data_IF_685988026162
#
_entry.id   IF_685988026162
#
_cell.length_a   1.000
_cell.length_b   1.000
_cell.length_c   1.000
_cell.angle_alpha   90.00
_cell.angle_beta   90.00
_cell.angle_gamma   90.00
#
_symmetry.space_group_name_H-M   'P 1'
#
loop_
_entity.id
_entity.type
_entity.pdbx_description
1 polymer ?
#
# COMPACT_ATOMS: atom_id res chain seq x y z
N UNK A 1 -18.00 5.18 30.33
CA UNK A 1 -17.77 6.17 28.48
C UNK A 1 -16.47 6.36 28.46
N UNK A 2 -15.45 6.24 29.37
CA UNK A 2 -14.31 7.12 29.54
C UNK A 2 -13.73 5.43 29.11
N UNK A 3 -14.11 4.14 29.22
CA UNK A 3 -13.33 2.48 29.16
C UNK A 3 -13.82 2.38 27.66
N UNK A 4 -15.17 2.55 27.13
CA UNK A 4 -15.16 2.60 25.58
C UNK A 4 -14.51 3.14 24.61
N UNK A 5 -14.13 4.74 24.97
CA UNK A 5 -13.74 5.01 24.21
C UNK A 5 -12.15 4.96 23.87
N UNK A 6 -11.51 4.22 25.12
CA UNK A 6 -10.33 3.88 25.43
C UNK A 6 -9.96 2.73 24.84
N UNK A 7 -10.61 1.56 24.56
CA UNK A 7 -10.65 0.10 24.21
C UNK A 7 -10.78 0.53 22.50
N UNK A 8 -11.59 1.57 21.88
CA UNK A 8 -11.61 1.55 20.67
C UNK A 8 -10.62 1.95 19.92
N UNK A 9 -10.13 3.07 20.77
CA UNK A 9 -8.32 3.97 20.37
C UNK A 9 -7.00 3.07 20.46
N UNK A 10 -7.56 1.76 21.18
CA UNK A 10 -6.41 0.77 21.46
C UNK A 10 -6.76 -0.31 20.64
N UNK A 11 -7.78 -0.25 20.10
CA UNK A 11 -8.42 -1.23 18.85
C UNK A 11 -7.92 -0.91 17.94
N UNK A 12 -8.02 0.16 17.52
CA UNK A 12 -7.76 1.04 16.04
C UNK A 12 -6.02 1.19 16.21
N UNK A 13 -5.50 1.38 17.25
CA UNK A 13 -3.56 1.05 17.48
C UNK A 13 -3.00 0.04 17.08
N UNK A 14 -4.03 -0.53 17.72
CA UNK A 14 -3.49 -2.28 17.12
C UNK A 14 -3.76 -2.91 15.57
N UNK A 15 -4.74 -2.25 15.31
CA UNK A 15 -4.73 -2.49 13.35
C UNK A 15 -3.36 -2.17 13.13
N UNK A 16 -2.84 -1.08 13.63
CA UNK A 16 -1.79 -0.34 13.16
C UNK A 16 -0.05 -1.09 13.40
N UNK A 17 -0.42 -1.70 14.44
CA UNK A 17 0.77 -2.56 15.39
C UNK A 17 1.11 -3.67 14.48
N UNK A 18 0.62 -3.96 13.54
CA UNK A 18 0.73 -5.17 12.71
C UNK A 18 1.49 -4.74 11.51
N UNK A 19 1.93 -3.37 11.77
CA UNK A 19 3.04 -3.29 10.18
C UNK A 19 4.18 -2.92 10.65
N UNK A 20 4.65 -4.58 10.19
CA UNK A 20 5.86 -5.27 10.06
C UNK A 20 6.08 -4.47 9.19
N UNK A 21 7.40 -3.57 7.88
CA UNK A 21 7.72 -3.39 7.35
C UNK A 21 8.98 -4.77 6.76
N UNK A 22 7.94 -5.36 6.16
CA UNK A 22 9.04 -6.54 5.35
C UNK A 22 9.92 -6.01 4.54
N UNK A 23 11.38 -6.42 4.71
CA UNK A 23 12.21 -5.80 4.03
C UNK A 23 12.44 -6.92 3.08
N UNK A 24 12.40 -6.92 1.67
CA UNK A 24 13.19 -8.62 0.78
C UNK A 24 14.48 -8.75 1.44
N UNK A 25 15.05 -9.98 1.87
CA UNK A 25 16.10 -9.81 2.46
C UNK A 25 17.21 -10.23 0.84
N UNK A 26 18.45 -9.35 1.12
CA UNK A 26 19.13 -9.41 0.16
C UNK A 26 20.61 -9.50 0.53
N UNK A 27 21.64 -10.33 -0.77
CA UNK A 27 22.58 -10.21 -0.36
C UNK A 27 23.90 -9.88 -1.34
N UNK A 28 24.93 -9.87 -1.02
CA UNK A 28 25.41 -9.23 -2.28
C UNK A 28 26.98 -9.93 -2.09
N UNK A 29 27.57 -9.84 -3.27
CA UNK A 29 28.94 -10.76 -3.29
C UNK A 29 29.54 -10.19 -4.25
N UNK A 30 30.75 -10.72 -4.86
CA UNK A 30 31.63 -10.39 -5.89
C UNK A 30 32.80 -9.51 -5.65
N UNK A 31 33.56 -9.43 -6.83
CA UNK A 31 34.55 -8.08 -6.11
C UNK A 31 33.79 -6.96 -6.04
N UNK A 32 34.29 -6.58 -4.54
CA UNK A 32 33.75 -5.17 -4.38
C UNK A 32 32.02 -5.16 -3.79
N UNK A 33 31.26 -6.67 -3.73
CA UNK A 33 30.14 -6.25 -3.57
C UNK A 33 28.61 -6.31 -4.66
N UNK A 34 29.22 -6.27 -5.74
CA UNK A 34 28.78 -5.37 -6.84
C UNK A 34 27.42 -6.47 -7.03
N UNK A 35 27.22 -8.00 -6.83
CA UNK A 35 26.90 -8.79 -7.28
C UNK A 35 25.81 -9.05 -6.44
N UNK A 36 24.21 -8.66 -7.03
CA UNK A 36 23.38 -8.49 -5.39
C UNK A 36 22.62 -9.37 -5.85
N UNK A 37 21.87 -10.36 -4.99
CA UNK A 37 20.76 -10.84 -4.81
C UNK A 37 19.82 -10.55 -3.97
N UNK A 38 18.68 -10.58 -4.37
CA UNK A 38 17.14 -10.53 -3.50
C UNK A 38 15.96 -10.86 -3.35
N UNK A 39 15.36 -11.56 -2.16
CA UNK A 39 14.32 -12.89 -2.49
C UNK A 39 13.28 -11.96 -1.85
N UNK A 40 11.71 -12.32 -1.94
CA UNK A 40 11.21 -11.65 -2.01
C UNK A 40 9.79 -13.05 -2.45
N UNK A 41 9.34 -13.28 -0.46
CA UNK A 41 8.31 -14.53 -0.34
C UNK A 41 7.22 -13.76 -0.23
N UNK A 42 5.75 -14.13 -1.05
CA UNK A 42 4.40 -14.29 -0.93
C UNK A 42 3.96 -14.26 0.32
N UNK A 43 2.87 -13.69 1.02
CA UNK A 43 2.39 -13.99 2.07
C UNK A 43 1.73 -15.63 1.87
N UNK A 44 1.24 -15.34 0.73
CA UNK A 44 0.67 -17.19 0.65
C UNK A 44 1.56 -18.27 0.15
N UNK A 45 2.89 -17.88 0.26
CA UNK A 45 3.63 -19.10 -0.12
C UNK A 45 3.92 -18.99 1.61
N UNK A 46 4.58 -17.62 2.21
CA UNK A 46 4.78 -18.08 3.66
C UNK A 46 3.64 -18.77 4.43
N UNK A 47 2.35 -18.81 4.28
CA UNK A 47 1.40 -19.34 4.98
C UNK A 47 1.36 -20.41 4.29
N UNK A 48 1.10 -20.88 3.64
CA UNK A 48 0.89 -22.31 2.77
C UNK A 48 2.41 -23.28 2.94
N UNK A 49 3.72 -22.94 2.60
CA UNK A 49 4.59 -23.49 2.91
C UNK A 49 4.60 -24.07 1.78
N UNK A 50 4.45 -23.50 0.36
CA UNK A 50 4.41 -23.53 -0.91
C UNK A 50 3.91 -22.99 -1.84
N UNK A 51 4.32 -22.17 -2.87
CA UNK A 51 4.11 -21.28 -3.87
C UNK A 51 5.24 -20.54 -4.61
N UNK A 52 4.49 -19.47 -5.14
CA UNK A 52 5.60 -18.36 -5.69
C UNK A 52 6.70 -17.81 -5.06
N UNK A 53 7.60 -17.22 -5.51
CA UNK A 53 9.34 -16.93 -5.31
C UNK A 53 9.49 -15.71 -6.36
N UNK A 54 10.12 -14.63 -5.88
CA UNK A 54 10.25 -13.38 -6.04
C UNK A 54 12.03 -13.52 -6.52
N UNK A 55 12.83 -13.55 -6.75
CA UNK A 55 13.98 -13.31 -7.08
C UNK A 55 14.58 -12.19 -7.76
N UNK A 56 15.37 -11.00 -7.64
CA UNK A 56 16.18 -10.19 -8.11
C UNK A 56 17.42 -10.33 -8.28
N UNK A 57 18.08 -10.38 -9.29
CA UNK A 57 19.68 -10.39 -9.55
C UNK A 57 19.91 -9.03 -10.19
N UNK A 58 21.38 -8.41 -9.88
CA UNK A 58 21.66 -7.19 -9.98
C UNK A 58 23.11 -7.27 -10.36
N UNK A 59 23.46 -7.07 -11.19
CA UNK A 59 25.67 -6.72 -11.19
C UNK A 59 25.47 -5.87 -12.50
N UNK A 60 26.92 -5.44 -12.24
CA UNK A 60 27.03 -4.34 -13.37
C UNK A 60 27.27 -5.09 -14.69
N UNK A 61 27.58 -4.18 -16.00
CA UNK A 61 27.65 -4.81 -17.35
C UNK A 61 29.22 -5.04 -17.28
N UNK A 62 29.74 -5.23 -16.42
CA UNK A 62 31.34 -5.39 -16.77
C UNK A 62 31.35 -7.15 -16.33
N UNK A 63 30.41 -8.10 -15.74
CA UNK A 63 30.02 -9.28 -16.18
C UNK A 63 29.41 -9.53 -17.34
N UNK A 64 30.32 -10.42 -17.00
CA UNK A 64 29.75 -11.56 -18.88
C UNK A 64 28.09 -12.54 -18.75
N UNK A 65 28.53 -12.86 -17.56
CA UNK A 65 27.29 -13.42 -16.78
C UNK A 65 27.28 -13.81 -15.15
N UNK A 66 26.05 -13.53 -14.60
CA UNK A 66 26.25 -14.31 -13.13
C UNK A 66 24.91 -15.14 -12.97
N UNK A 67 25.01 -16.03 -11.80
CA UNK A 67 24.16 -17.16 -11.61
C UNK A 67 23.91 -17.20 -10.35
N UNK A 68 22.94 -17.83 -10.04
CA UNK A 68 22.22 -18.11 -8.62
C UNK A 68 21.43 -19.35 -8.90
N UNK A 69 21.96 -20.22 -7.74
CA UNK A 69 21.36 -21.73 -8.07
C UNK A 69 20.98 -22.18 -6.44
N UNK A 70 19.78 -23.04 -6.42
CA UNK A 70 19.39 -23.46 -4.91
C UNK A 70 20.15 -24.38 -4.60
N UNK A 71 20.18 -24.92 -3.17
CA UNK A 71 21.38 -25.73 -2.56
C UNK A 71 22.69 -25.32 -2.56
N UNK A 72 23.24 -26.34 -1.90
CA UNK A 72 24.84 -25.96 -1.21
C UNK A 72 25.73 -26.25 -2.12
N UNK A 73 25.51 -26.87 -3.62
CA UNK A 73 26.61 -27.33 -4.75
C UNK A 73 26.17 -27.23 -6.21
N UNK A 74 26.83 -27.13 -6.82
CA UNK A 74 26.46 -27.24 -8.46
C UNK A 74 25.34 -28.44 -8.66
N UNK A 75 25.51 -29.42 -8.37
CA UNK A 75 24.84 -30.68 -8.52
C UNK A 75 23.52 -30.75 -8.46
N UNK A 76 22.47 -30.93 -8.66
CA UNK A 76 20.80 -31.16 -8.33
C UNK A 76 20.73 -29.67 -8.07
N UNK A 77 21.62 -28.35 -8.54
CA UNK A 77 21.26 -27.34 -8.18
C UNK A 77 19.96 -26.50 -9.26
N UNK A 78 19.13 -25.62 -9.43
CA UNK A 78 18.31 -25.10 -10.01
C UNK A 78 18.78 -23.92 -10.18
N UNK A 79 19.42 -23.60 -11.33
CA UNK A 79 20.18 -22.13 -11.72
C UNK A 79 19.84 -21.24 -12.39
N UNK A 80 19.66 -19.74 -12.08
CA UNK A 80 19.25 -19.00 -12.74
C UNK A 80 20.44 -18.38 -13.32
N UNK A 81 20.84 -18.21 -14.50
CA UNK A 81 21.89 -17.63 -15.43
C UNK A 81 21.51 -16.42 -15.74
N UNK A 82 21.98 -15.07 -15.84
CA UNK A 82 21.91 -13.73 -16.46
C UNK A 82 22.61 -12.94 -17.53
N UNK A 83 22.32 -12.59 -18.59
CA UNK A 83 23.94 -12.04 -19.33
C UNK A 83 22.84 -11.41 -19.92
N UNK A 84 24.13 -9.95 -20.30
CA UNK A 84 23.03 -9.23 -21.64
C UNK A 84 22.34 -9.84 -22.94
N UNK A 85 21.62 -9.55 -23.45
CA UNK A 85 20.79 -9.86 -24.58
C UNK A 85 21.38 -9.40 -25.70
N UNK A 86 22.55 -7.73 -25.61
CA UNK A 86 22.63 -7.00 -26.77
C UNK A 86 21.76 -5.48 -26.93
N UNK A 87 20.78 -5.85 -26.89
CA UNK A 87 19.85 -4.80 -27.25
C UNK A 87 18.93 -4.23 -26.21
N UNK A 88 19.87 -3.86 -24.77
CA UNK A 88 19.71 -3.53 -23.56
C UNK A 88 19.02 -3.88 -22.59
N UNK A 89 18.67 -4.96 -23.06
CA UNK A 89 17.31 -5.88 -22.15
C UNK A 89 19.10 -7.01 -21.24
N UNK A 90 18.30 -8.23 -20.74
CA UNK A 90 18.89 -8.76 -20.20
C UNK A 90 18.16 -10.71 -20.40
N UNK A 91 19.17 -11.55 -20.87
CA UNK A 91 18.65 -12.86 -21.33
C UNK A 91 18.88 -13.76 -19.89
N UNK A 92 17.70 -14.37 -19.44
CA UNK A 92 17.39 -15.43 -18.71
C UNK A 92 17.37 -16.68 -19.27
N UNK A 93 18.33 -17.76 -18.30
CA UNK A 93 18.87 -19.28 -18.68
C UNK A 93 18.54 -19.76 -17.01
N UNK A 94 17.37 -20.44 -17.53
CA UNK A 94 17.18 -21.73 -16.60
C UNK A 94 17.91 -22.83 -17.00
N UNK A 95 18.85 -23.20 -15.65
CA UNK A 95 19.65 -23.99 -15.85
C UNK A 95 19.33 -24.99 -14.59
N UNK A 96 20.62 -26.75 -15.32
CA UNK A 96 19.95 -27.85 -14.14
C UNK A 96 21.86 -28.35 -13.90
N UNK A 97 22.01 -28.24 -12.36
CA UNK A 97 23.68 -28.89 -12.10
C UNK A 97 23.77 -30.22 -12.07
N UNK A 98 24.62 -30.96 -12.64
CA UNK A 98 24.45 -32.29 -12.83
C UNK A 98 25.85 -32.97 -12.55
N UNK A 99 26.53 -31.80 -11.54
CA UNK A 99 28.30 -31.43 -11.19
C UNK A 99 29.05 -30.75 -11.50
N UNK A 100 30.59 -30.97 -11.92
CA UNK A 100 31.29 -29.86 -12.24
C UNK A 100 31.21 -29.65 -13.58
N UNK A 101 30.48 -29.82 -14.38
CA UNK A 101 30.29 -29.53 -15.54
C UNK A 101 29.55 -27.97 -15.98
N UNK A 102 29.58 -27.91 -17.27
CA UNK A 102 28.68 -26.73 -17.80
C UNK A 102 27.01 -26.87 -17.81
N UNK A 103 26.64 -26.41 -16.94
CA UNK A 103 25.15 -26.93 -16.67
C UNK A 103 24.25 -26.42 -17.97
N UNK A 104 23.50 -26.75 -18.28
CA UNK A 104 22.66 -26.69 -19.61
C UNK A 104 21.33 -26.24 -19.59
N UNK A 105 20.75 -25.65 -20.84
CA UNK A 105 19.69 -25.19 -20.51
C UNK A 105 18.39 -26.22 -20.16
N UNK A 106 17.60 -26.21 -19.22
CA UNK A 106 16.84 -26.79 -18.66
C UNK A 106 15.35 -25.76 -18.15
N UNK A 107 13.98 -26.14 -19.63
CA UNK A 107 13.04 -25.30 -19.60
C UNK A 107 12.04 -25.20 -18.14
N UNK A 108 12.47 -24.54 -17.25
CA UNK A 108 11.29 -24.08 -16.29
C UNK A 108 10.33 -23.33 -16.38
N UNK A 109 9.15 -23.85 -17.48
CA UNK A 109 7.81 -22.89 -17.18
C UNK A 109 7.37 -21.86 -16.58
N UNK A 110 7.31 -22.31 -15.33
CA UNK A 110 7.11 -21.70 -13.91
C UNK A 110 7.86 -20.34 -13.93
N UNK A 111 9.03 -20.21 -14.33
CA UNK A 111 9.87 -19.68 -14.36
C UNK A 111 10.02 -17.98 -15.84
N UNK A 112 9.87 -16.99 -15.50
CA UNK A 112 9.67 -15.91 -16.25
C UNK A 112 10.65 -14.57 -15.70
N UNK A 113 11.14 -13.85 -16.41
CA UNK A 113 11.31 -12.76 -16.30
C UNK A 113 9.71 -11.86 -16.12
N UNK A 114 10.03 -11.12 -15.48
CA UNK A 114 8.82 -10.09 -15.04
C UNK A 114 9.48 -8.23 -15.80
N UNK A 115 8.60 -7.29 -15.40
CA UNK A 115 8.71 -6.11 -16.00
C UNK A 115 10.02 -5.37 -14.98
N UNK A 116 10.29 -4.79 -15.71
CA UNK A 116 11.23 -3.95 -14.80
C UNK A 116 13.16 -4.80 -14.74
N UNK A 117 13.04 -5.56 -15.37
CA UNK A 117 14.14 -6.45 -16.35
C UNK A 117 15.08 -5.54 -17.09
N UNK A 118 16.09 -5.70 -17.24
CA UNK A 118 16.57 -5.11 -18.32
C UNK A 118 18.00 -3.99 -17.80
N UNK A 119 18.70 -3.63 -18.72
CA UNK A 119 19.93 -3.21 -18.58
C UNK A 119 20.03 -1.55 -18.57
N UNK A 120 19.99 -1.13 -17.33
CA UNK A 120 19.64 0.11 -16.54
C UNK A 120 20.65 1.14 -15.82
N UNK A 121 21.40 2.13 -16.19
CA UNK A 121 22.60 2.75 -15.84
C UNK A 121 23.64 1.98 -15.61
N UNK A 122 24.38 1.14 -16.95
CA UNK A 122 25.27 0.43 -16.56
C UNK A 122 25.21 -1.24 -15.56
N UNK A 123 24.29 -1.29 -15.26
CA UNK A 123 23.62 -2.77 -14.21
C UNK A 123 22.83 -3.31 -14.95
N UNK A 124 22.72 -4.59 -15.07
CA UNK A 124 21.50 -6.32 -15.58
C UNK A 124 21.26 -5.66 -14.08
N UNK A 125 19.55 -5.97 -14.57
CA UNK A 125 18.16 -6.32 -13.38
C UNK A 125 17.59 -7.44 -14.09
N UNK A 126 17.89 -7.99 -13.20
CA UNK A 126 16.97 -9.21 -13.75
C UNK A 126 15.90 -9.62 -12.84
N UNK A 127 14.30 -9.38 -12.51
CA UNK A 127 13.16 -9.35 -12.07
C UNK A 127 12.67 -10.71 -12.28
N UNK A 128 12.71 -12.02 -11.31
CA UNK A 128 12.55 -13.29 -11.67
C UNK A 128 11.07 -13.47 -11.08
N UNK A 129 10.16 -14.11 -12.02
CA UNK A 129 8.92 -14.92 -11.24
C UNK A 129 9.41 -15.87 -11.40
N UNK A 130 9.06 -16.78 -10.02
CA UNK A 130 9.64 -18.58 -10.01
C UNK A 130 8.11 -18.47 -9.33
N UNK A 131 7.52 -20.34 -10.03
CA UNK A 131 6.26 -20.95 -9.63
C UNK A 131 6.75 -21.29 -8.53
N UNK A 132 6.06 -22.53 -8.36
CA UNK A 132 6.21 -23.17 -6.85
C UNK A 132 7.43 -24.01 -7.77
N UNK A 133 8.75 -23.96 -6.88
CA UNK A 133 10.51 -25.14 -7.34
C UNK A 133 10.52 -25.84 -6.70
N UNK A 134 9.50 -26.70 -5.51
CA UNK A 134 9.04 -27.51 -4.56
C UNK A 134 9.94 -27.51 -3.46
N UNK A 135 11.40 -27.27 -3.40
CA UNK A 135 12.01 -27.55 -2.42
C UNK A 135 12.41 -26.26 -1.62
N UNK A 136 11.55 -25.68 -1.26
CA UNK A 136 11.65 -24.07 -1.05
C UNK A 136 11.05 -24.30 0.46
N UNK A 137 11.78 -23.95 2.08
CA UNK A 137 11.54 -23.98 3.22
C UNK A 137 11.03 -22.71 3.30
N UNK A 138 10.16 -22.14 3.10
CA UNK A 138 9.31 -20.54 3.26
C UNK A 138 9.29 -20.45 4.52
N UNK A 139 9.52 -20.71 5.82
CA UNK A 139 9.36 -20.32 7.00
C UNK A 139 10.55 -20.63 7.93
N UNK A 140 11.69 -20.82 7.06
CA UNK A 140 13.32 -21.01 7.33
C UNK A 140 14.44 -20.62 6.45
N UNK A 141 15.23 -21.02 6.52
CA UNK A 141 16.66 -21.19 5.72
C UNK A 141 16.78 -22.07 4.52
N UNK A 142 16.91 -21.07 3.62
CA UNK A 142 17.16 -21.86 2.52
C UNK A 142 18.64 -21.80 2.00
N UNK A 143 19.61 -22.62 1.42
CA UNK A 143 20.64 -22.88 0.72
C UNK A 143 20.62 -22.32 -0.21
N UNK A 144 21.66 -20.98 -1.30
CA UNK A 144 21.82 -20.75 -2.05
C UNK A 144 23.65 -21.00 -2.60
N UNK A 145 23.37 -21.10 -3.96
CA UNK A 145 24.92 -20.94 -4.84
C UNK A 145 24.81 -19.00 -5.67
N UNK A 146 25.82 -19.30 -5.48
CA UNK A 146 26.15 -17.68 -6.51
C UNK A 146 27.37 -17.85 -7.37
N UNK A 147 27.83 -17.77 -8.65
CA UNK A 147 28.26 -17.80 -9.89
C UNK A 147 28.38 -16.54 -10.39
N UNK A 148 29.67 -16.08 -10.65
CA UNK A 148 29.25 -15.08 -11.83
C UNK A 148 31.00 -14.84 -13.01
N UNK A 149 31.16 -14.48 -13.80
CA UNK A 149 32.43 -14.25 -14.42
C UNK A 149 32.57 -12.77 -15.47
N UNK A 150 33.59 -12.35 -14.58
CA UNK A 150 33.62 -11.11 -15.45
C UNK A 150 34.24 -11.36 -17.09
N UNK A 151 34.00 -10.05 -17.69
CA UNK A 151 34.47 -10.02 -19.12
C UNK A 151 33.31 -9.11 -19.73
N UNK A 152 33.87 -9.56 -20.97
CA UNK A 152 32.70 -8.76 -22.33
C UNK A 152 31.84 -9.54 -22.54
N UNK A 153 30.43 -9.16 -22.31
CA UNK A 153 29.07 -9.14 -23.11
C UNK A 153 28.97 -10.81 -23.58
N UNK A 154 27.98 -11.44 -23.33
CA UNK A 154 27.72 -12.10 -24.15
C UNK A 154 26.93 -11.90 -25.50
N UNK A 155 26.44 -10.91 -25.44
CA UNK A 155 25.08 -10.07 -26.50
C UNK A 155 24.32 -11.22 -27.49
N UNK A 156 23.73 -11.45 -26.58
CA UNK A 156 23.06 -12.88 -26.83
C UNK A 156 21.53 -13.01 -26.03
N UNK A 157 20.06 -13.06 -27.08
CA UNK A 157 18.84 -13.37 -26.34
C UNK A 157 18.70 -14.94 -26.35
N UNK A 158 19.67 -15.84 -26.65
CA UNK A 158 19.83 -17.24 -27.13
C UNK A 158 19.79 -17.66 -25.22
N UNK A 159 18.98 -18.40 -25.01
CA UNK A 159 18.34 -18.66 -23.54
C UNK A 159 19.68 -20.20 -23.14
N UNK A 160 20.23 -20.73 -24.46
CA UNK A 160 21.11 -22.05 -23.85
C UNK A 160 22.27 -21.89 -24.75
N UNK A 161 22.76 -20.50 -24.48
CA UNK A 161 24.91 -19.75 -24.69
C UNK A 161 25.37 -21.00 -23.75
N UNK A 162 26.65 -20.98 -24.40
CA UNK A 162 27.69 -21.81 -23.63
C UNK A 162 28.07 -20.62 -23.34
N UNK A 163 28.73 -20.82 -21.79
CA UNK A 163 29.17 -19.73 -20.78
C UNK A 163 30.46 -21.03 -20.16
N UNK A 164 31.50 -20.05 -19.85
CA UNK A 164 32.63 -20.11 -19.83
C UNK A 164 32.85 -20.06 -18.22
N UNK A 165 33.75 -20.67 -17.34
CA UNK A 165 33.69 -21.62 -16.10
C UNK A 165 33.50 -20.19 -15.14
N UNK A 166 32.95 -19.81 -14.15
CA UNK A 166 33.15 -18.84 -12.96
C UNK A 166 34.63 -18.34 -12.60
N UNK A 167 34.62 -16.94 -12.57
CA UNK A 167 36.15 -16.52 -11.85
C UNK A 167 35.93 -16.22 -10.12
N UNK A 168 34.60 -16.88 -9.92
CA UNK A 168 34.15 -16.18 -8.62
C UNK A 168 32.84 -17.13 -8.30
N UNK A 169 32.77 -17.60 -7.19
CA UNK A 169 31.30 -17.92 -6.67
C UNK A 169 31.26 -17.95 -4.93
N UNK A 170 30.23 -18.40 -4.63
CA UNK A 170 30.19 -18.19 -3.26
C UNK A 170 28.52 -19.04 -2.60
N UNK A 171 28.67 -19.69 -1.66
CA UNK A 171 27.70 -20.39 -1.18
C UNK A 171 27.10 -19.81 0.00
N UNK A 172 25.90 -19.68 0.59
CA UNK A 172 25.49 -18.80 1.46
C UNK A 172 23.69 -19.49 2.13
N UNK A 173 23.00 -18.84 2.69
CA UNK A 173 22.03 -19.35 3.01
C UNK A 173 21.51 -17.95 3.77
N UNK A 174 20.04 -18.10 3.20
CA UNK A 174 18.95 -17.14 3.48
C UNK A 174 17.96 -17.34 4.05
N UNK A 175 17.38 -16.80 5.06
CA UNK A 175 16.22 -17.22 5.88
C UNK A 175 15.02 -16.59 5.11
N UNK A 176 14.20 -17.05 4.79
CA UNK A 176 12.63 -16.66 4.08
C UNK A 176 11.66 -16.23 5.34
N UNK A 177 12.19 -16.54 6.57
CA UNK A 177 11.22 -15.64 8.08
C UNK A 177 11.24 -14.63 7.72
N UNK A 178 12.61 -13.70 6.92
CA UNK A 178 12.65 -12.32 7.36
C UNK A 178 12.13 -12.08 6.05
N UNK A 179 12.16 -12.64 4.97
CA UNK A 179 11.81 -12.19 3.66
C UNK A 179 10.38 -12.38 3.21
N UNK A 180 9.12 -12.15 4.03
CA UNK A 180 7.99 -12.45 3.86
C UNK A 180 7.08 -10.90 3.18
N UNK A 181 7.19 -11.04 1.78
CA UNK A 181 6.42 -9.62 1.45
C UNK A 181 4.94 -10.23 1.93
N UNK A 182 4.34 -9.75 3.02
CA UNK A 182 2.70 -9.11 3.37
C UNK A 182 2.44 -8.64 2.19
N UNK A 183 1.61 -9.21 1.74
CA UNK A 183 0.35 -9.18 0.37
C UNK A 183 0.61 -7.39 0.10
N UNK A 184 1.26 -6.81 -0.33
CA UNK A 184 1.89 -5.51 -0.70
C UNK A 184 3.39 -5.37 -1.22
N UNK A 185 3.54 -6.49 -1.68
CA UNK A 185 5.13 -5.86 -2.16
C UNK A 185 5.06 -5.38 -3.72
N UNK A 186 3.79 -5.03 -4.26
CA UNK A 186 3.80 -4.23 -6.04
C UNK A 186 3.79 -2.29 -5.31
N UNK A 187 4.41 -2.00 -5.51
CA UNK A 187 5.20 -0.66 -5.64
C UNK A 187 4.83 -0.24 -3.61
N UNK A 188 5.88 0.25 -3.04
CA UNK A 188 5.89 0.94 -2.06
C UNK A 188 4.97 2.26 -2.04
N UNK A 189 5.01 2.67 -3.31
CA UNK A 189 4.02 3.76 -3.51
C UNK A 189 2.16 3.50 -3.34
N UNK A 190 1.84 2.35 -3.66
CA UNK A 190 0.66 2.10 -4.25
C UNK A 190 -0.10 1.27 -2.52
N UNK A 191 1.14 1.02 -1.66
CA UNK A 191 0.78 0.65 -0.44
C UNK A 191 1.16 2.07 0.62
N UNK A 192 1.69 2.85 0.25
CA UNK A 192 1.73 4.35 1.12
C UNK A 192 0.62 4.96 0.10
N UNK A 193 -0.34 5.07 -0.80
CA UNK A 193 -1.16 5.11 -1.01
C UNK A 193 -2.36 4.71 -0.25
N UNK A 194 -2.56 3.88 -0.19
CA UNK A 194 -3.63 2.53 0.47
C UNK A 194 -3.61 3.21 1.83
N UNK A 195 -2.73 3.10 2.49
CA UNK A 195 -1.94 3.62 3.78
C UNK A 195 -2.70 4.79 4.25
N UNK A 196 -2.45 6.06 3.77
CA UNK A 196 -2.77 7.34 3.99
C UNK A 196 -3.84 7.65 3.54
N UNK A 197 -4.60 7.11 2.70
CA UNK A 197 -5.92 7.01 1.90
C UNK A 197 -7.19 6.75 3.14
N UNK A 198 -6.23 5.32 3.39
CA UNK A 198 -7.03 4.84 4.64
C UNK A 198 -7.04 5.26 6.19
N UNK A 199 -6.00 6.12 6.51
CA UNK A 199 -5.79 6.83 7.37
C UNK A 199 -7.20 8.01 7.35
N UNK A 200 -6.62 8.68 6.17
CA UNK A 200 -7.85 9.86 6.12
C UNK A 200 -8.89 9.58 6.07
N UNK A 201 -9.64 8.45 5.29
CA UNK A 201 -10.76 8.42 5.21
C UNK A 201 -11.65 7.80 5.77
N UNK A 202 -11.28 6.61 6.51
CA UNK A 202 -11.69 5.88 7.83
C UNK A 202 -11.38 6.99 9.23
N UNK A 203 -10.36 7.52 9.51
CA UNK A 203 -10.39 7.84 10.76
C UNK A 203 -10.51 9.48 10.88
N UNK A 204 -9.60 10.46 10.27
CA UNK A 204 -9.52 11.78 9.81
C UNK A 204 -10.62 12.62 9.79
N UNK A 205 -11.10 12.52 8.97
CA UNK A 205 -11.91 12.79 8.59
C UNK A 205 -13.61 12.64 9.43
N UNK A 206 -14.10 11.56 9.22
CA UNK A 206 -14.80 11.13 10.19
C UNK A 206 -14.66 11.73 12.22
N UNK A 207 -13.94 11.90 12.39
CA UNK A 207 -13.11 12.37 13.90
C UNK A 207 -12.80 13.50 13.82
N UNK A 208 -12.07 14.11 12.50
CA UNK A 208 -12.33 15.51 12.28
C UNK A 208 -14.23 16.40 12.04
N UNK A 209 -15.13 15.85 11.84
CA UNK A 209 -16.42 16.35 11.74
C UNK A 209 -16.94 15.91 13.23
N UNK A 210 -16.48 14.93 13.77
CA UNK A 210 -17.00 15.13 15.46
C UNK A 210 -16.24 16.08 16.33
N UNK A 211 -15.30 17.09 16.38
CA UNK A 211 -14.75 17.63 16.61
C UNK A 211 -15.59 18.99 17.17
N UNK A 212 -16.58 19.26 16.58
CA UNK A 212 -17.10 20.46 16.66
C UNK A 212 -18.90 20.31 17.18
N UNK A 213 -19.14 18.74 17.10
CA UNK A 213 -20.22 18.64 17.90
C UNK A 213 -19.56 18.44 19.10
N UNK A 214 -18.54 17.96 19.57
CA UNK A 214 -18.06 17.36 21.15
C UNK A 214 -17.42 18.85 21.81
N UNK A 215 -16.96 19.55 20.81
CA UNK A 215 -15.56 20.57 21.43
C UNK A 215 -16.14 21.86 21.59
N UNK A 216 -17.21 22.01 20.48
CA UNK A 216 -18.02 23.12 20.28
C UNK A 216 -16.60 24.43 19.05
N UNK A 217 -15.76 24.51 19.31
CA UNK A 217 -14.26 25.34 19.12
C UNK A 217 -14.43 25.18 17.28
N UNK A 218 -14.06 26.04 16.02
CA UNK A 218 -14.49 26.19 14.96
C UNK A 218 -13.15 26.18 14.62
N UNK A 219 -12.20 26.65 15.07
CA UNK A 219 -11.16 26.41 14.86
C UNK A 219 -10.53 25.38 14.97
N UNK A 220 -10.24 24.32 16.41
CA UNK A 220 -9.88 23.15 16.56
C UNK A 220 -10.27 22.25 15.27
N UNK A 221 -11.56 22.51 14.66
CA UNK A 221 -12.41 21.39 13.76
C UNK A 221 -11.94 22.01 12.22
N UNK A 222 -11.72 23.16 12.06
CA UNK A 222 -10.92 24.09 10.70
C UNK A 222 -9.69 23.33 10.55
N UNK A 223 -8.55 23.59 11.58
CA UNK A 223 -7.52 22.96 11.26
C UNK A 223 -7.35 21.35 11.35
N UNK A 224 -7.87 20.81 12.00
CA UNK A 224 -7.75 19.34 11.99
C UNK A 224 -8.56 18.86 10.39
N UNK A 225 -9.62 19.53 10.14
CA UNK A 225 -9.95 19.18 8.67
C UNK A 225 -8.80 19.72 7.50
N UNK A 226 -8.24 20.82 7.64
CA UNK A 226 -6.93 21.13 7.06
C UNK A 226 -5.35 20.22 7.08
N UNK A 227 -5.54 19.66 8.16
CA UNK A 227 -4.12 18.80 8.24
C UNK A 227 -4.46 17.59 7.46
N UNK A 228 -6.30 17.02 7.39
CA UNK A 228 -6.51 15.70 6.79
C UNK A 228 -6.75 16.02 5.29
N UNK A 229 -7.30 17.02 4.77
CA UNK A 229 -7.64 17.35 3.84
C UNK A 229 -6.11 17.89 3.37
N UNK A 230 -4.81 18.23 3.19
CA UNK A 230 -3.44 18.01 2.77
C UNK A 230 -3.06 16.63 2.84
N UNK A 231 -3.11 15.70 3.92
CA UNK A 231 -2.75 14.79 3.99
C UNK A 231 -3.56 13.77 2.81
N UNK A 232 -4.76 13.96 2.30
CA UNK A 232 -5.28 13.52 1.04
C UNK A 232 -4.84 13.89 -0.09
N UNK A 233 -4.23 15.27 -0.17
CA UNK A 233 -3.50 15.10 -1.46
C UNK A 233 -2.24 14.82 -1.92
N UNK A 234 -1.38 14.59 -0.61
CA UNK A 234 -0.25 13.64 -0.50
C UNK A 234 -0.79 11.96 -1.05
N UNK A 235 -1.48 11.41 -0.01
CA UNK A 235 -2.14 10.27 -0.74
C UNK A 235 -2.49 10.01 -2.21
N UNK A 236 -3.45 11.40 -2.20
CA UNK A 236 -3.43 10.96 -4.31
C UNK A 236 -2.59 11.54 -5.05
N UNK A 237 -1.15 12.06 -4.52
CA UNK A 237 -0.29 12.07 -5.59
C UNK A 237 0.32 10.72 -5.35
N UNK A 238 0.31 10.27 -4.60
CA UNK A 238 1.34 8.65 -4.28
C UNK A 238 0.06 7.44 -5.19
N UNK A 239 -1.00 7.74 -4.93
CA UNK A 239 -1.85 6.99 -6.30
C UNK A 239 -1.85 7.37 -7.46
N UNK A 240 -1.46 8.59 -7.81
CA UNK A 240 -0.99 8.99 -9.24
C UNK A 240 -0.35 8.57 -9.44
N UNK A 241 1.06 8.37 -8.96
CA UNK A 241 2.40 8.06 -9.10
C UNK A 241 2.54 5.92 -9.60
N UNK A 242 1.54 5.64 -8.36
CA UNK A 242 1.41 4.25 -8.66
C UNK A 242 0.64 4.25 -9.63
N UNK A 243 -0.80 4.50 -10.03
CA UNK A 243 -1.31 4.30 -11.53
C UNK A 243 -0.60 4.44 -12.63
N UNK A 244 0.07 5.55 -12.40
CA UNK A 244 1.51 5.65 -13.77
C UNK A 244 1.95 4.69 -14.52
N UNK A 245 2.24 4.35 -13.11
CA UNK A 245 3.34 2.74 -13.40
C UNK A 245 2.48 1.35 -13.96
N UNK A 246 1.19 1.34 -13.71
CA UNK A 246 0.47 0.21 -14.33
C UNK A 246 -0.26 0.64 -15.49
N UNK A 247 -0.45 1.82 -16.15
CA UNK A 247 -1.20 2.27 -16.74
C UNK A 247 -2.56 2.15 -16.77
N UNK A 248 -3.13 2.24 -15.44
CA UNK A 248 -4.62 1.73 -15.20
C UNK A 248 -5.56 3.56 -14.70
N UNK A 249 -4.75 4.16 -15.07
CA UNK A 249 -5.44 5.49 -14.58
C UNK A 249 -7.08 6.14 -14.93
N UNK A 250 -7.15 5.49 -16.63
CA UNK A 250 -8.86 5.89 -17.18
C UNK A 250 -9.09 4.72 -16.78
N UNK A 251 -9.13 3.57 -16.46
CA UNK A 251 -9.79 2.47 -16.32
C UNK A 251 -10.43 1.63 -15.75
N UNK A 252 -9.75 2.02 -13.99
CA UNK A 252 -10.11 1.21 -12.99
C UNK A 252 -11.29 2.10 -12.21
N UNK A 253 -12.62 1.30 -11.91
CA UNK A 253 -13.85 2.42 -11.35
C UNK A 253 -12.66 2.80 -9.95
N UNK A 254 -12.39 2.35 -9.06
CA UNK A 254 -11.27 2.87 -7.99
C UNK A 254 -10.50 4.47 -7.81
N UNK A 255 -9.61 4.61 -9.44
CA UNK A 255 -9.08 5.67 -9.49
C UNK A 255 -10.07 6.99 -10.08
N UNK A 256 -11.56 6.50 -11.21
CA UNK A 256 -12.65 7.47 -11.21
C UNK A 256 -12.86 7.68 -10.01
N UNK A 257 -13.57 6.87 -9.38
CA UNK A 257 -14.49 7.23 -8.24
C UNK A 257 -12.94 8.56 -7.01
N UNK A 258 -12.39 7.71 -7.06
CA UNK A 258 -11.24 8.62 -6.18
C UNK A 258 -11.01 9.83 -6.38
N UNK A 259 -10.90 10.03 -7.89
CA UNK A 259 -10.25 11.39 -8.55
C UNK A 259 -11.68 12.28 -8.32
N UNK A 260 -12.66 11.84 -8.85
CA UNK A 260 -13.85 13.07 -8.05
C UNK A 260 -13.75 13.02 -7.11
N UNK A 261 -13.91 12.31 -5.66
CA UNK A 261 -14.15 12.24 -4.73
C UNK A 261 -13.12 13.51 -4.16
N UNK A 262 -12.01 13.37 -4.36
CA UNK A 262 -10.62 14.40 -4.45
C UNK A 262 -10.95 15.77 -4.74
N UNK A 263 -11.24 15.86 -6.35
CA UNK A 263 -11.88 17.21 -6.26
C UNK A 263 -12.85 17.49 -5.57
N UNK A 264 -13.82 17.09 -6.06
CA UNK A 264 -14.92 17.44 -4.59
C UNK A 264 -14.81 17.80 -3.61
N UNK A 265 -14.22 17.08 -2.61
CA UNK A 265 -13.27 17.32 -1.57
C UNK A 265 -12.56 19.17 -1.26
N UNK A 266 -12.69 19.75 -2.86
CA UNK A 266 -11.94 20.97 -2.99
C UNK A 266 -13.14 22.06 -2.06
N UNK A 267 -14.20 21.60 -3.09
CA UNK A 267 -15.89 22.44 -2.19
C UNK A 267 -16.03 22.54 -0.91
N UNK A 268 -15.40 21.45 -0.04
CA UNK A 268 -15.77 21.15 1.52
C UNK A 268 -15.11 22.63 2.50
N UNK A 269 -13.45 22.78 2.09
CA UNK A 269 -13.06 24.12 2.77
C UNK A 269 -13.75 25.58 2.26
N UNK A 270 -14.43 25.57 1.09
CA UNK A 270 -15.33 27.07 1.04
C UNK A 270 -16.58 26.64 1.28
N UNK A 271 -17.20 25.74 1.41
CA UNK A 271 -18.45 25.32 1.83
C UNK A 271 -18.41 26.01 3.70
N UNK A 272 -17.70 25.22 4.07
CA UNK A 272 -16.74 25.44 5.65
C UNK A 272 -16.58 26.96 6.42
N UNK A 273 -16.13 27.37 5.52
CA UNK A 273 -16.17 29.40 5.39
C UNK A 273 -17.29 29.87 5.33
N UNK A 274 -17.99 29.44 4.46
CA UNK A 274 -19.24 30.04 3.95
C UNK A 274 -20.11 29.96 5.36
N UNK A 275 -20.48 28.53 5.93
CA UNK A 275 -20.85 28.29 7.07
C UNK A 275 -20.80 28.98 8.09
N UNK A 276 -19.45 29.17 8.37
CA UNK A 276 -18.52 29.66 9.44
C UNK A 276 -19.20 31.41 9.87
N UNK A 277 -19.01 32.08 8.54
CA UNK A 277 -19.71 33.33 8.52
C UNK A 277 -20.96 33.64 8.35
N UNK A 278 -21.80 32.84 7.51
CA UNK A 278 -23.36 33.02 8.12
C UNK A 278 -23.54 32.68 9.17
N UNK A 279 -22.91 31.27 9.95
CA UNK A 279 -23.51 31.41 11.39
C UNK A 279 -22.89 32.42 12.36
N UNK A 280 -22.17 33.04 12.50
CA UNK A 280 -21.56 34.35 13.13
C UNK A 280 -22.98 35.18 12.59
N UNK A 281 -23.07 35.82 11.50
CA UNK A 281 -23.92 36.37 11.12
C UNK A 281 -25.20 36.51 11.60
N UNK A 282 -26.07 35.12 11.50
CA UNK A 282 -27.63 34.70 11.72
C UNK A 282 -28.02 33.93 13.16
N UNK A 283 -26.82 34.00 13.83
CA UNK A 283 -26.78 32.98 15.07
C UNK A 283 -27.35 31.43 14.80
N UNK A 284 -27.39 31.09 13.78
CA UNK A 284 -28.67 29.99 13.09
C UNK A 284 -28.30 29.44 12.13
N UNK A 285 -28.31 27.87 11.79
CA UNK A 285 -28.39 27.05 10.75
C UNK A 285 -28.85 27.97 9.80
N UNK A 286 -28.32 27.89 8.52
CA UNK A 286 -28.42 28.57 7.38
C UNK A 286 -28.45 27.37 5.78
N UNK A 287 -29.09 27.51 5.11
CA UNK A 287 -29.18 26.43 3.86
C UNK A 287 -27.96 25.94 3.64
N UNK A 288 -26.70 27.33 3.04
CA UNK A 288 -25.14 26.32 3.33
C UNK A 288 -24.55 25.99 4.64
N UNK A 289 -25.46 26.23 5.85
CA UNK A 289 -25.13 25.07 6.64
C UNK A 289 -26.22 23.64 6.56
N UNK A 290 -26.46 23.51 5.68
CA UNK A 290 -27.54 22.08 5.32
C UNK A 290 -26.20 21.30 4.14
N UNK A 291 -26.04 21.90 3.40
CA UNK A 291 -25.38 22.17 2.04
C UNK A 291 -23.60 21.17 2.85
N UNK A 292 -23.27 22.05 3.52
CA UNK A 292 -21.84 21.76 3.72
C UNK A 292 -22.22 20.67 4.42
N UNK A 293 -23.22 19.73 5.37
CA UNK A 293 -23.07 19.11 6.58
C UNK A 293 -23.49 17.94 5.45
N UNK A 294 -24.40 17.99 5.28
CA UNK A 294 -24.77 16.49 3.87
C UNK A 294 -24.20 16.54 2.71
N UNK A 295 -23.80 17.45 2.05
CA UNK A 295 -22.24 17.12 1.04
C UNK A 295 -21.17 16.33 1.63
N UNK A 296 -20.99 16.94 2.86
CA UNK A 296 -19.26 16.40 3.51
C UNK A 296 -19.86 14.78 4.01
N UNK A 297 -21.22 14.44 4.37
CA UNK A 297 -21.56 12.97 4.73
C UNK A 297 -21.65 12.30 3.38
N UNK A 298 -22.35 12.45 2.47
CA UNK A 298 -22.23 11.77 0.99
C UNK A 298 -20.37 11.53 0.65
N UNK A 299 -19.45 12.64 0.69
CA UNK A 299 -18.56 12.28 0.24
C UNK A 299 -17.41 11.48 1.18
N UNK A 300 -17.67 11.41 2.41
CA UNK A 300 -16.89 10.42 3.51
C UNK A 300 -17.52 9.36 2.88
N UNK A 301 -19.05 8.80 2.88
CA UNK A 301 -19.64 7.39 2.79
C UNK A 301 -18.67 6.49 1.13
N UNK A 302 -18.82 7.98 0.03
CA UNK A 302 -18.15 7.42 -1.57
C UNK A 302 -16.45 7.13 -1.32
N UNK A 303 -15.87 8.41 -0.24
CA UNK A 303 -14.40 7.68 -0.28
C UNK A 303 -14.26 6.66 0.62
N UNK A 304 -14.88 6.09 1.86
CA UNK A 304 -14.76 5.14 2.23
C UNK A 304 -15.14 4.07 1.50
N UNK A 305 -16.42 3.49 0.92
CA UNK A 305 -16.60 2.55 -0.40
C UNK A 305 -15.52 2.52 -1.23
N UNK A 306 -15.05 4.22 -1.99
CA UNK A 306 -13.53 3.90 -2.65
C UNK A 306 -12.32 3.09 -2.16
N UNK A 307 -12.36 3.52 -1.10
CA UNK A 307 -11.20 2.69 -0.53
C UNK A 307 -11.03 1.46 -0.51
N UNK A 308 -12.44 0.70 0.09
CA UNK A 308 -12.84 -1.05 -0.38
C UNK A 308 -12.45 -1.58 -1.45
N UNK A 309 -12.91 -0.76 -2.87
CA UNK A 309 -12.63 -0.91 -4.18
C UNK A 309 -11.23 -0.41 -4.31
N UNK A 310 -10.21 0.24 -3.73
CA UNK A 310 -8.56 0.06 -4.16
C UNK A 310 -8.24 -1.20 -3.36
N UNK A 311 -8.96 -1.72 -2.17
CA UNK A 311 -8.25 -2.91 -1.89
C UNK A 311 -8.55 -3.97 -3.18
N UNK A 312 -9.73 -4.12 -3.20
CA UNK A 312 -10.17 -4.98 -4.08
C UNK A 312 -9.30 -5.00 -5.60
N UNK A 313 -9.04 -3.89 -6.02
CA UNK A 313 -8.22 -3.24 -7.11
C UNK A 313 -6.41 -4.26 -6.92
N UNK A 314 -6.20 -4.02 -5.68
CA UNK A 314 -4.63 -4.60 -5.36
C UNK A 314 -4.49 -5.93 -4.96
N UNK A 315 -5.39 -6.62 -5.02
CA UNK A 315 -5.54 -8.11 -4.87
C UNK A 315 -5.84 -8.48 -3.14
N UNK A 316 -5.93 -7.53 -2.13
CA UNK A 316 -5.70 -7.47 -1.08
C UNK A 316 -5.95 -8.72 -0.52
N UNK A 317 -5.55 -9.34 0.38
CA UNK A 317 -5.93 -10.29 1.16
C UNK A 317 -7.34 -10.30 1.75
N UNK A 318 -8.12 -11.32 2.31
CA UNK A 318 -9.44 -11.40 2.53
C UNK A 318 -9.06 -10.88 4.16
N UNK A 319 -8.45 -11.53 4.84
CA UNK A 319 -7.97 -10.56 6.24
C UNK A 319 -8.09 -9.16 6.22
N UNK A 320 -7.23 -8.55 5.33
CA UNK A 320 -7.12 -7.35 4.80
C UNK A 320 -8.14 -6.57 4.68
N UNK A 321 -8.90 -6.89 3.63
CA UNK A 321 -10.52 -6.37 3.39
C UNK A 321 -11.35 -6.75 4.27
N UNK A 322 -11.54 -7.54 5.20
CA UNK A 322 -12.13 -7.90 6.31
C UNK A 322 -11.75 -6.81 7.62
N UNK A 323 -10.56 -7.13 7.67
CA UNK A 323 -10.07 -5.65 8.78
C UNK A 323 -10.60 -3.88 8.03
N UNK A 324 -10.50 -3.46 7.33
CA UNK A 324 -10.89 -2.72 6.69
C UNK A 324 -12.61 -2.37 6.80
N UNK A 325 -13.10 -3.49 6.30
CA UNK A 325 -14.24 -3.49 6.85
C UNK A 325 -14.97 -3.26 7.86
N UNK A 326 -14.32 -3.57 9.06
CA UNK A 326 -14.92 -3.50 10.98
C UNK A 326 -13.99 -2.25 11.06
N UNK A 327 -12.94 -1.99 10.44
CA UNK A 327 -12.59 -0.21 10.69
C UNK A 327 -13.12 0.93 10.69
N UNK A 328 -14.14 0.78 9.15
CA UNK A 328 -14.73 1.66 8.82
C UNK A 328 -16.12 1.45 9.08
N UNK A 329 -16.98 0.11 9.79
CA UNK A 329 -18.06 -0.14 10.69
C UNK A 329 -17.88 0.45 11.75
N UNK A 330 -16.65 0.25 12.83
CA UNK A 330 -16.97 0.64 13.91
C UNK A 330 -16.78 2.88 13.65
N UNK A 331 -15.95 3.00 12.97
CA UNK A 331 -16.03 4.64 12.95
C UNK A 331 -16.70 5.00 12.33
N UNK A 332 -18.25 4.45 11.95
CA UNK A 332 -18.97 4.82 11.51
C UNK A 332 -20.39 4.76 12.23
N UNK A 333 -20.22 3.85 13.42
CA UNK A 333 -20.88 3.58 14.35
C UNK A 333 -20.50 4.91 15.46
N UNK A 334 -19.20 5.17 15.82
CA UNK A 334 -18.73 6.12 16.56
C UNK A 334 -19.30 7.57 16.29
N UNK A 335 -19.32 7.59 14.94
CA UNK A 335 -19.71 8.90 14.36
C UNK A 335 -21.07 9.36 14.16
N UNK A 336 -22.21 7.97 14.08
CA UNK A 336 -23.71 8.05 14.21
C UNK A 336 -23.90 8.41 16.08
N UNK A 337 -23.32 7.32 16.88
CA UNK A 337 -22.93 7.44 18.40
C UNK A 337 -23.05 9.22 18.78
N UNK A 338 -21.85 9.51 18.35
CA UNK A 338 -21.66 10.74 18.81
C UNK A 338 -22.64 12.15 18.39
N UNK A 339 -23.21 11.63 16.75
CA UNK A 339 -24.21 12.92 16.28
C UNK A 339 -25.29 12.66 17.22
N UNK A 340 -25.94 11.34 17.17
CA UNK A 340 -27.35 11.49 18.35
C UNK A 340 -27.11 11.45 19.63
N UNK A 341 -26.16 11.68 20.57
CA UNK A 341 -25.44 12.23 21.43
C UNK A 341 -25.98 13.17 21.84
N UNK A 342 -25.63 14.13 20.69
CA UNK A 342 -25.71 15.54 21.07
C UNK A 342 -26.82 15.95 20.64
N UNK A 343 -27.59 15.42 19.85
CA UNK A 343 -29.07 15.69 19.89
C UNK A 343 -29.69 15.37 20.92
N UNK A 344 -29.86 14.34 21.74
CA UNK A 344 -30.25 13.87 22.69
C UNK A 344 -30.32 14.84 23.93
N UNK A 345 -28.71 15.60 23.90
CA UNK A 345 -28.02 16.25 25.08
C UNK A 345 -28.65 17.76 24.80
N UNK A 346 -29.22 18.08 23.39
CA UNK A 346 -29.77 19.50 23.04
C UNK A 346 -31.37 19.30 23.60
N UNK A 347 -31.94 18.03 23.25
CA UNK A 347 -32.97 17.91 23.82
C UNK A 347 -33.70 18.16 24.92
N UNK A 348 -32.78 17.70 26.13
CA UNK A 348 -32.82 17.82 27.52
C UNK A 348 -32.28 19.28 27.89
N UNK A 349 -31.37 19.93 27.14
CA UNK A 349 -31.26 21.22 27.74
C UNK A 349 -32.58 22.32 27.71
N UNK A 350 -33.20 22.20 26.41
CA UNK A 350 -34.03 22.94 25.84
C UNK A 350 -35.38 22.60 26.77
N UNK A 351 -34.96 21.42 27.24
CA UNK A 351 -36.59 21.34 28.54
C UNK A 351 -36.49 22.02 29.64
N UNK A 352 -35.12 22.00 30.32
CA UNK A 352 -34.92 22.20 31.64
C UNK A 352 -34.89 23.73 31.65
N UNK A 353 -35.14 24.56 30.36
CA UNK A 353 -34.88 26.03 30.63
C UNK A 353 -36.63 26.51 30.42
N UNK A 354 -36.88 27.07 32.22
CA UNK A 354 -38.33 27.72 32.22
C UNK A 354 -38.16 29.27 31.17
N UNK A 355 -39.20 29.08 30.72
CA UNK A 355 -39.82 29.93 29.51
C UNK A 355 -39.57 31.12 30.59
N UNK A 356 -39.09 32.44 30.28
CA UNK A 356 -38.80 33.55 30.70
C UNK A 356 -39.75 33.72 30.17
N UNK A 357 -41.11 33.77 30.35
CA UNK A 357 -41.90 35.30 30.32
C UNK A 357 -41.79 36.15 30.44
N UNK A 358 -41.28 37.08 29.59
CA UNK A 358 -40.81 38.82 29.10
C UNK A 358 -42.38 39.50 28.97
N UNK A 359 -42.98 39.43 29.69
CA UNK A 359 -43.97 40.31 29.70
C UNK A 359 -43.57 41.82 29.61
N UNK A 360 -44.16 42.06 28.48
CA UNK A 360 -44.44 43.65 28.21
C UNK A 360 -45.52 43.52 26.83
N UNK A 361 -46.59 44.32 27.03
CA UNK A 361 -47.67 44.56 26.08
C UNK A 361 -47.17 45.48 24.59
N UNK A 362 -47.93 45.07 23.77
CA UNK A 362 -48.10 45.91 23.01
C UNK A 362 -49.34 44.90 22.07
N UNK A 363 -51.01 45.34 22.15
CA UNK A 363 -51.46 45.18 21.35
C UNK A 363 -51.49 45.25 19.77
N UNK A 364 -52.17 45.14 18.71
CA UNK A 364 -52.15 45.58 17.30
C UNK A 364 -51.28 44.44 16.65
N UNK A 365 -52.08 43.73 15.65
CA UNK A 365 -53.35 43.77 14.97
C UNK A 365 -53.31 42.30 14.27
N UNK A 366 -54.81 41.97 14.32
CA UNK A 366 -55.08 41.11 13.14
C UNK A 366 -54.80 41.75 11.67
N UNK A 367 -54.58 40.65 11.13
CA UNK A 367 -54.82 40.32 9.57
C UNK A 367 -53.55 40.08 9.08
#
# INVERSE_FOLDING_TARGET
MKSLTSMAIAAALALFAGWSSASPTSYCNGKSDKVCYTWAVPASAASSGSGNLFIRIQAPVDYQWVGLGTGDEMSGSTMFVIYQDGTGNVTLSTRMGHGHEMPEHSRMRSVRLIEGSGVVNKTMVANIHCGDLGNMHFKGSNNWISAWKTGSSLHTAGIDANIKEHDGHNSFSVDFSEAHLVAGGEGNTSTIHGSIMSVVFLLGYPLGSLLMPIIGKWFIHATWQMIVFIGMWAGFVTGKLAADRTGNWFNAPHVIIGTVVCGLMVIQPILGGLHHRNFVKHQRRTGISHVHIWYGRALMILGIVNGGLGLQLAGASTKLIIGYGVVGLTTSLMYTAGAVRKMLRGAKKHQHEPMKYNGSYSAVALI
#
